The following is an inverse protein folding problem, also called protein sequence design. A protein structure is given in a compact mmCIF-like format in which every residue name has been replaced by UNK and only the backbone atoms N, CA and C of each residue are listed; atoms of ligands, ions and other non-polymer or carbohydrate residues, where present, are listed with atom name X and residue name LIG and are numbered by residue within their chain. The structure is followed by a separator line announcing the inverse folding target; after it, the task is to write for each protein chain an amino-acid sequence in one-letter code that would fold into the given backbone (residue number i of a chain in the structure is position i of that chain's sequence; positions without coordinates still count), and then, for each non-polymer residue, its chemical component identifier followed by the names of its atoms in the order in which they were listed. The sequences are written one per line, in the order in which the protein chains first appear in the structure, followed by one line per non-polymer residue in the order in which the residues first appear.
data_IF_209255493634
#
_entry.id   IF_209255493634
#
_cell.length_a   1.000
_cell.length_b   1.000
_cell.length_c   1.000
_cell.angle_alpha   90.00
_cell.angle_beta   90.00
_cell.angle_gamma   90.00
#
_symmetry.space_group_name_H-M   'P 1'
#
loop_
_entity.id
_entity.type
_entity.pdbx_description
1 polymer ?
#
# COMPACT_ATOMS: atom_id res chain seq x y z
N UNK A 1 -41.29 10.25 24.46
CA UNK A 1 -40.93 10.99 26.31
C UNK A 1 -39.47 10.03 25.97
N UNK A 2 -38.76 11.27 26.02
CA UNK A 2 -37.24 10.99 25.80
C UNK A 2 -36.02 10.45 26.36
N UNK A 3 -35.40 9.42 25.77
CA UNK A 3 -34.69 8.68 26.46
C UNK A 3 -32.95 9.35 25.99
N UNK A 4 -32.84 9.98 27.17
CA UNK A 4 -31.56 10.85 27.41
C UNK A 4 -30.99 9.78 27.97
N UNK A 5 -29.72 8.91 27.12
CA UNK A 5 -28.90 8.06 27.50
C UNK A 5 -27.26 8.99 27.15
N UNK A 6 -27.08 9.37 27.69
CA UNK A 6 -25.65 10.64 27.08
C UNK A 6 -24.82 10.44 28.50
N UNK A 7 -24.86 10.13 29.58
CA UNK A 7 -24.15 9.66 30.60
C UNK A 7 -22.96 9.23 30.29
N UNK A 8 -21.97 9.63 29.40
CA UNK A 8 -20.82 9.03 29.40
C UNK A 8 -20.14 9.38 30.30
N UNK A 9 -19.74 7.97 30.90
CA UNK A 9 -18.91 7.96 32.00
C UNK A 9 -17.38 8.14 31.71
N UNK A 10 -16.46 8.91 32.23
CA UNK A 10 -15.05 9.43 31.76
C UNK A 10 -14.12 8.13 31.77
N UNK A 11 -14.55 7.09 32.62
CA UNK A 11 -13.58 5.52 32.61
C UNK A 11 -13.48 5.08 31.51
N UNK A 12 -13.82 5.57 30.21
CA UNK A 12 -13.98 4.80 28.98
C UNK A 12 -12.60 5.18 28.24
N UNK A 13 -11.73 6.13 28.52
CA UNK A 13 -10.29 6.07 28.42
C UNK A 13 -9.28 5.50 29.48
N UNK A 14 -9.14 4.20 29.27
CA UNK A 14 -8.38 3.40 29.53
C UNK A 14 -7.32 3.47 28.52
N UNK A 15 -6.12 3.87 28.77
CA UNK A 15 -5.20 3.78 27.67
C UNK A 15 -5.14 1.86 27.51
N UNK A 16 -5.01 2.09 26.09
CA UNK A 16 -5.08 0.06 26.08
C UNK A 16 -5.57 -0.21 24.87
N UNK A 17 -6.66 0.93 24.00
CA UNK A 17 -6.75 0.78 22.60
C UNK A 17 -5.95 1.72 22.05
N UNK A 18 -4.62 1.34 21.17
CA UNK A 18 -3.91 1.93 19.89
C UNK A 18 -5.23 1.89 19.15
N UNK A 19 -5.95 2.69 19.28
CA UNK A 19 -6.58 3.18 17.57
C UNK A 19 -5.49 3.61 17.20
N UNK A 20 -4.59 2.29 16.91
CA UNK A 20 -3.32 2.70 15.31
C UNK A 20 -4.72 2.39 14.17
N UNK A 21 -5.07 2.59 13.06
CA UNK A 21 -4.38 3.10 11.98
C UNK A 21 -2.90 2.80 11.62
N UNK A 22 -2.40 1.57 12.11
CA UNK A 22 -1.18 1.20 11.34
C UNK A 22 -1.16 0.65 9.81
N UNK A 23 -1.36 1.75 9.40
CA UNK A 23 -0.57 1.70 8.00
C UNK A 23 0.94 2.13 8.56
N UNK A 24 1.38 1.73 9.24
CA UNK A 24 2.72 2.33 9.62
C UNK A 24 4.31 1.85 9.32
N UNK A 25 4.64 1.31 8.55
CA UNK A 25 6.02 1.65 7.97
C UNK A 25 5.72 0.92 6.23
N UNK A 26 5.66 1.78 5.13
CA UNK A 26 6.11 0.53 3.71
C UNK A 26 7.67 0.23 3.85
N UNK A 27 7.29 -0.81 3.54
CA UNK A 27 8.48 -1.36 3.35
C UNK A 27 9.73 -0.58 2.52
N UNK A 28 11.04 -0.85 3.67
CA UNK A 28 11.88 0.15 3.22
C UNK A 28 12.60 -1.08 2.11
N UNK A 29 14.24 -0.24 1.39
CA UNK A 29 14.94 -1.56 0.87
C UNK A 29 15.64 -2.28 1.77
N UNK A 30 15.91 -1.87 3.18
CA UNK A 30 16.65 -2.31 4.46
C UNK A 30 15.42 -3.65 4.44
N UNK A 31 14.00 -3.31 4.53
CA UNK A 31 13.11 -4.13 4.83
C UNK A 31 12.93 -5.63 3.94
N UNK A 32 12.94 -5.16 2.70
CA UNK A 32 12.94 -5.92 1.66
C UNK A 32 13.98 -6.60 1.38
N UNK A 33 15.83 -6.42 2.09
CA UNK A 33 16.32 -7.21 1.73
C UNK A 33 15.90 -8.21 3.41
N UNK A 34 15.77 -7.63 4.32
CA UNK A 34 15.72 -8.80 5.08
C UNK A 34 14.30 -9.96 4.80
N UNK A 35 13.23 -9.66 4.31
CA UNK A 35 12.45 -10.12 3.82
C UNK A 35 12.97 -11.13 3.06
N UNK A 36 13.70 -11.00 1.93
CA UNK A 36 14.43 -11.56 0.55
C UNK A 36 15.45 -12.84 1.63
N UNK A 37 15.99 -12.58 2.51
CA UNK A 37 17.21 -12.83 3.34
C UNK A 37 16.31 -14.17 3.73
N UNK A 38 15.20 -13.74 4.33
CA UNK A 38 14.73 -14.68 5.52
C UNK A 38 13.31 -15.91 4.33
N UNK A 39 13.03 -15.16 3.19
CA UNK A 39 12.69 -16.03 2.35
C UNK A 39 12.76 -17.36 1.53
N UNK A 40 13.93 -16.29 0.61
CA UNK A 40 14.67 -17.25 -0.27
C UNK A 40 16.16 -17.70 -0.33
N UNK A 41 16.30 -16.58 1.21
CA UNK A 41 17.80 -17.63 1.71
C UNK A 41 19.52 -17.01 0.70
N UNK A 42 18.56 -15.46 0.25
CA UNK A 42 19.57 -14.91 -0.35
C UNK A 42 20.58 -13.91 0.18
N UNK A 43 21.66 -14.41 0.68
CA UNK A 43 23.09 -13.88 1.07
C UNK A 43 24.18 -12.90 0.90
N UNK A 44 23.73 -12.43 -0.36
CA UNK A 44 24.77 -11.76 -1.25
C UNK A 44 23.43 -11.00 -2.11
N UNK A 45 24.32 -9.59 -2.85
CA UNK A 45 23.63 -8.76 -3.54
C UNK A 45 23.42 -9.86 -4.95
N UNK A 46 21.79 -9.40 -5.63
CA UNK A 46 21.38 -9.94 -6.47
C UNK A 46 21.45 -9.00 -7.49
N UNK A 47 21.29 -9.28 -8.75
CA UNK A 47 21.19 -7.69 -9.91
C UNK A 47 20.25 -6.73 -9.95
N UNK A 48 19.07 -7.83 -9.21
CA UNK A 48 17.58 -7.07 -9.66
C UNK A 48 17.42 -6.18 -8.57
N UNK A 49 18.33 -6.04 -7.15
CA UNK A 49 18.09 -5.37 -6.14
C UNK A 49 18.27 -3.95 -6.53
N UNK A 50 19.01 -3.26 -7.22
CA UNK A 50 18.88 -2.05 -7.82
C UNK A 50 18.04 -1.17 -8.21
N UNK A 51 17.05 -2.35 -9.50
CA UNK A 51 15.95 -2.14 -10.04
C UNK A 51 14.95 -2.40 -8.53
N UNK A 52 15.04 -3.05 -7.47
CA UNK A 52 13.74 -3.04 -6.94
C UNK A 52 14.20 -2.02 -5.75
N UNK A 53 14.86 -1.77 -5.36
CA UNK A 53 15.78 -0.48 -4.65
C UNK A 53 14.97 0.94 -5.09
N UNK A 54 14.85 1.32 -6.91
CA UNK A 54 14.67 2.18 -7.45
C UNK A 54 12.57 2.18 -7.49
N UNK A 55 12.23 1.27 -7.41
CA UNK A 55 10.59 0.88 -7.57
C UNK A 55 10.53 0.90 -6.06
N UNK A 56 10.84 0.79 -5.31
CA UNK A 56 10.16 0.89 -3.28
C UNK A 56 10.45 1.85 -3.10
N UNK A 57 11.44 3.02 -3.62
CA UNK A 57 11.29 3.69 -3.22
C UNK A 57 10.46 5.14 -3.83
N UNK A 58 9.90 4.64 -4.99
CA UNK A 58 9.23 5.08 -6.03
C UNK A 58 7.76 4.68 -5.75
N UNK A 59 6.96 3.74 -4.75
CA UNK A 59 6.29 2.83 -4.75
C UNK A 59 6.08 2.91 -3.34
N UNK A 60 4.89 3.15 -2.55
CA UNK A 60 4.14 2.60 -1.20
C UNK A 60 3.68 1.02 -1.45
N UNK A 61 4.65 0.35 -1.23
CA UNK A 61 4.61 -1.19 -0.62
C UNK A 61 4.42 -1.41 1.07
N UNK A 62 4.01 -2.67 0.80
CA UNK A 62 3.69 -2.87 2.69
C UNK A 62 4.16 -3.94 2.60
N UNK A 63 5.00 -4.30 3.76
CA UNK A 63 6.35 -5.39 4.32
C UNK A 63 5.69 -6.74 3.83
N UNK A 64 3.83 -7.15 3.92
CA UNK A 64 3.00 -7.70 3.96
C UNK A 64 2.56 -8.15 2.20
N UNK A 65 2.93 -7.17 1.51
CA UNK A 65 2.83 -7.32 -0.46
C UNK A 65 4.01 -7.95 -0.77
N UNK A 66 5.03 -7.39 -0.20
CA UNK A 66 6.63 -8.05 -0.43
C UNK A 66 6.52 -9.26 0.00
N UNK A 67 6.05 -9.67 1.07
CA UNK A 67 6.53 -10.95 1.56
C UNK A 67 5.44 -11.92 0.44
N UNK A 68 4.48 -11.63 0.41
CA UNK A 68 3.22 -12.48 -0.41
C UNK A 68 3.83 -12.70 -1.35
N UNK A 69 4.56 -11.37 -2.25
CA UNK A 69 5.14 -11.91 -3.74
C UNK A 69 6.05 -12.24 -3.67
N UNK A 70 7.30 -12.45 -2.64
CA UNK A 70 8.06 -13.49 -2.34
C UNK A 70 8.18 -14.74 -1.81
N UNK A 71 6.79 -14.91 -1.52
CA UNK A 71 6.63 -16.51 -0.99
C UNK A 71 5.71 -17.27 -2.08
N UNK A 72 5.95 -16.72 -3.43
CA UNK A 72 4.76 -17.18 -4.65
C UNK A 72 6.01 -18.63 -5.35
N UNK A 73 7.48 -18.18 -4.72
CA UNK A 73 8.05 -18.95 -5.22
C UNK A 73 9.61 -19.55 -4.51
N UNK A 74 10.19 -20.78 -4.47
CA UNK A 74 11.18 -20.73 -3.78
C UNK A 74 12.43 -21.05 -4.43
N UNK A 75 12.30 -19.97 -5.69
CA UNK A 75 13.65 -20.12 -6.78
C UNK A 75 13.87 -18.46 -6.72
N UNK A 76 14.26 -18.05 -5.94
CA UNK A 76 14.93 -16.71 -5.98
C UNK A 76 15.02 -15.59 -7.08
N UNK A 77 15.14 -15.78 -8.24
CA UNK A 77 14.78 -15.51 -9.71
C UNK A 77 13.99 -15.00 -10.41
N UNK A 78 13.04 -15.98 -10.08
CA UNK A 78 11.66 -16.07 -10.62
C UNK A 78 10.91 -14.92 -9.36
N UNK A 79 11.07 -15.61 -7.80
CA UNK A 79 9.90 -14.89 -7.17
C UNK A 79 10.84 -13.43 -6.77
N UNK A 80 11.87 -13.06 -7.36
CA UNK A 80 12.47 -11.63 -7.38
C UNK A 80 11.85 -10.67 -8.87
N UNK A 81 11.85 -11.17 -9.98
CA UNK A 81 11.26 -10.69 -11.07
C UNK A 81 9.82 -10.66 -11.24
N UNK A 82 9.23 -11.82 -10.30
CA UNK A 82 7.73 -11.48 -9.86
C UNK A 82 7.25 -10.33 -9.46
N UNK A 83 7.88 -9.97 -8.49
CA UNK A 83 7.97 -8.41 -7.81
C UNK A 83 7.84 -7.60 -8.31
N UNK A 84 9.02 -7.30 -9.57
CA UNK A 84 9.59 -6.44 -10.00
C UNK A 84 8.28 -5.88 -10.88
N UNK A 85 7.53 -7.44 -11.47
CA UNK A 85 6.37 -7.22 -12.32
C UNK A 85 4.97 -6.60 -12.18
N UNK A 86 5.06 -6.91 -10.04
CA UNK A 86 3.96 -7.10 -9.88
C UNK A 86 4.28 -5.49 -9.54
N UNK A 87 5.39 -5.08 -8.75
CA UNK A 87 5.36 -3.03 -8.80
C UNK A 87 4.80 -2.66 -9.77
N UNK A 88 5.84 -3.39 -10.97
CA UNK A 88 5.49 -2.29 -12.23
C UNK A 88 4.06 -2.18 -12.98
N UNK A 89 2.89 -3.01 -12.41
CA UNK A 89 1.57 -3.48 -12.84
C UNK A 89 0.36 -2.24 -12.07
N UNK A 90 1.26 -2.15 -10.80
CA UNK A 90 0.81 -1.33 -9.55
C UNK A 90 0.41 -0.07 -9.89
N UNK A 91 1.70 0.30 -11.08
CA UNK A 91 2.01 1.84 -11.41
C UNK A 91 0.62 1.67 -12.96
N UNK A 92 0.39 1.23 -13.50
CA UNK A 92 -0.96 1.06 -14.48
C UNK A 92 -2.11 1.59 -13.49
N UNK A 93 -2.50 0.54 -12.94
CA UNK A 93 -3.93 0.74 -12.51
C UNK A 93 -4.13 2.24 -11.27
N UNK A 94 -3.03 2.72 -11.06
CA UNK A 94 -3.00 3.72 -10.03
C UNK A 94 -3.07 4.76 -11.07
N UNK A 95 -2.27 5.27 -12.04
CA UNK A 95 -2.74 6.05 -13.18
C UNK A 95 -3.96 5.78 -13.65
N UNK A 96 -4.73 4.66 -14.27
CA UNK A 96 -5.72 4.83 -14.99
C UNK A 96 -6.85 5.31 -13.81
N UNK A 97 -7.27 5.18 -12.82
CA UNK A 97 -7.92 5.64 -12.04
C UNK A 97 -8.11 7.17 -11.44
N UNK A 98 -6.64 7.86 -11.47
CA UNK A 98 -7.12 8.86 -11.40
C UNK A 98 -7.19 9.95 -12.93
N UNK A 99 -7.32 9.15 -14.53
CA UNK A 99 -7.91 9.51 -15.40
C UNK A 99 -9.36 9.19 -15.44
N UNK A 100 -9.90 8.46 -14.65
CA UNK A 100 -11.68 7.94 -14.41
C UNK A 100 -12.07 8.87 -13.50
N UNK A 101 -11.60 9.19 -12.54
CA UNK A 101 -11.77 9.97 -11.44
C UNK A 101 -11.67 11.62 -12.05
N UNK A 102 -11.18 12.40 -13.42
CA UNK A 102 -11.00 13.42 -13.97
C UNK A 102 -12.24 13.34 -15.14
N UNK A 103 -12.64 12.55 -15.45
CA UNK A 103 -14.08 12.40 -16.51
C UNK A 103 -15.46 12.43 -15.81
N UNK A 104 -15.13 12.49 -14.82
CA UNK A 104 -16.93 12.40 -13.83
C UNK A 104 -16.70 13.98 -13.77
N UNK A 105 -15.67 14.74 -13.42
CA UNK A 105 -16.02 16.23 -12.93
C UNK A 105 -16.67 17.09 -13.96
N UNK A 106 -15.83 17.06 -14.72
CA UNK A 106 -16.55 17.92 -16.50
C UNK A 106 -17.80 17.81 -16.90
N UNK A 107 -18.62 16.64 -16.62
CA UNK A 107 -20.06 16.78 -16.79
C UNK A 107 -20.97 17.51 -15.52
N UNK A 108 -20.67 17.58 -14.08
CA UNK A 108 -21.13 18.49 -13.32
C UNK A 108 -21.34 19.69 -13.42
N UNK A 109 -19.94 20.27 -14.27
CA UNK A 109 -19.92 21.70 -14.22
C UNK A 109 -20.94 22.16 -15.31
N UNK A 110 -21.55 21.56 -16.24
CA UNK A 110 -21.95 22.34 -17.51
C UNK A 110 -23.64 22.31 -16.54
N UNK A 111 -24.08 21.74 -16.05
CA UNK A 111 -25.22 21.14 -15.42
C UNK A 111 -26.57 22.10 -14.87
N UNK A 112 -25.41 23.59 -14.28
CA UNK A 112 -26.54 24.04 -12.97
C UNK A 112 -26.07 25.17 -13.45
N UNK A 113 -25.91 25.46 -14.62
CA UNK A 113 -25.66 27.29 -15.13
C UNK A 113 -26.70 27.74 -16.54
N UNK A 114 -28.22 27.03 -16.24
CA UNK A 114 -28.96 26.97 -16.67
C UNK A 114 -30.35 27.35 -16.16
N UNK A 115 -30.78 28.13 -15.15
CA UNK A 115 -32.21 28.76 -14.66
C UNK A 115 -31.75 29.70 -13.76
N UNK A 116 -30.89 31.02 -14.56
CA UNK A 116 -31.52 32.55 -13.60
C UNK A 116 -32.61 32.80 -14.72
#
# INVERSE_FOLDING_TARGET
MTNHKDRIDPALLRPGRMDVHINMSYCTFSGFKFLASNYLEIKDNHPLFGEIEGLIQRKEVTPAEVAEELMKSDDADVALQGFVNFIKQKRVNEANEVLAVKKGQTKKDFATSSWD
#
